data_IF_113387443814
#
_entry.id   IF_113387443814
#
_cell.length_a   1.000
_cell.length_b   1.000
_cell.length_c   1.000
_cell.angle_alpha   90.00
_cell.angle_beta   90.00
_cell.angle_gamma   90.00
#
_symmetry.space_group_name_H-M   'P 1'
#
loop_
_entity.id
_entity.type
_entity.pdbx_description
1 polymer ?
#
# COMPACT_ATOMS: atom_id res chain seq x y z
N UNK A 1 -14.17 -2.20 17.60
CA UNK A 1 -14.63 -1.80 16.58
C UNK A 1 -14.08 -0.69 15.91
N UNK A 2 -14.05 0.36 17.35
CA UNK A 2 -13.44 1.75 16.69
C UNK A 2 -11.60 1.78 16.34
N UNK A 3 -11.48 1.03 17.56
CA UNK A 3 -9.65 0.28 17.16
C UNK A 3 -9.28 0.08 15.61
N UNK A 4 -9.85 -1.01 15.28
CA UNK A 4 -9.54 -1.92 14.06
C UNK A 4 -9.70 -0.30 12.85
N UNK A 5 -11.01 0.12 13.45
CA UNK A 5 -11.17 0.97 11.90
C UNK A 5 -9.96 2.26 11.72
N UNK A 6 -9.41 2.65 12.90
CA UNK A 6 -8.85 3.65 13.02
C UNK A 6 -7.49 3.21 12.81
N UNK A 7 -6.71 2.09 12.71
CA UNK A 7 -5.82 0.98 12.26
C UNK A 7 -5.53 0.99 10.91
N UNK A 8 -6.84 0.85 10.41
CA UNK A 8 -6.73 0.15 8.72
C UNK A 8 -6.54 1.64 7.93
N UNK A 9 -7.40 2.81 8.45
CA UNK A 9 -7.13 4.07 8.12
C UNK A 9 -5.92 4.98 8.61
N UNK A 10 -4.67 4.15 9.78
CA UNK A 10 -3.52 4.55 9.46
C UNK A 10 -2.91 4.28 8.82
N UNK A 11 -2.94 3.01 8.46
CA UNK A 11 -2.45 1.82 7.42
C UNK A 11 -2.24 2.35 5.94
N UNK A 12 -3.70 3.23 5.82
CA UNK A 12 -3.88 3.13 4.06
C UNK A 12 -3.13 4.49 4.03
N UNK A 13 -2.93 5.82 5.37
CA UNK A 13 -2.28 7.15 5.46
C UNK A 13 -0.86 6.43 4.94
N UNK A 14 -0.35 5.91 5.63
CA UNK A 14 1.08 5.59 5.63
C UNK A 14 1.28 4.70 4.20
N UNK A 15 0.92 3.86 3.59
CA UNK A 15 1.07 3.59 2.56
C UNK A 15 1.25 4.58 1.20
N UNK A 16 0.09 5.55 1.37
CA UNK A 16 -0.30 6.95 0.48
C UNK A 16 0.63 7.46 0.98
N UNK A 17 0.96 8.17 2.05
CA UNK A 17 2.55 8.56 2.12
C UNK A 17 3.91 8.52 1.63
N UNK A 18 3.70 6.71 1.98
CA UNK A 18 4.95 5.90 1.04
C UNK A 18 5.57 6.27 -0.64
N UNK A 19 4.16 6.37 -1.06
CA UNK A 19 3.37 6.50 -2.80
C UNK A 19 3.88 7.88 -2.59
N UNK A 20 3.45 8.79 -1.84
CA UNK A 20 3.37 10.16 -2.26
C UNK A 20 4.97 10.83 -2.02
N UNK A 21 5.92 10.30 -1.54
CA UNK A 21 7.49 10.04 -1.22
C UNK A 21 8.10 9.74 -2.18
N UNK A 22 7.97 8.82 -2.82
CA UNK A 22 8.45 7.64 -3.47
C UNK A 22 8.09 8.92 -5.00
N UNK A 23 7.11 9.38 -5.35
CA UNK A 23 6.76 10.04 -6.40
C UNK A 23 7.57 11.03 -6.40
N UNK A 24 7.58 11.75 -5.37
CA UNK A 24 7.97 13.13 -5.05
C UNK A 24 9.69 12.77 -5.39
N UNK A 25 9.97 11.73 -5.49
CA UNK A 25 11.89 11.32 -5.61
C UNK A 25 12.40 11.99 -4.09
N UNK A 26 11.59 12.23 -3.19
CA UNK A 26 12.13 12.04 -1.47
C UNK A 26 13.01 10.82 -1.43
N UNK A 27 14.70 11.23 -1.01
CA UNK A 27 15.38 10.23 -0.40
C UNK A 27 14.75 9.45 1.54
N UNK A 28 14.53 8.24 1.11
CA UNK A 28 14.11 7.33 1.91
C UNK A 28 15.19 8.00 3.40
N UNK A 29 16.70 8.06 3.13
CA UNK A 29 17.37 8.59 4.32
C UNK A 29 17.67 9.89 4.73
N UNK A 30 16.50 10.74 4.13
CA UNK A 30 16.99 12.27 4.42
C UNK A 30 16.54 12.40 5.82
N UNK A 31 15.65 11.73 6.56
CA UNK A 31 15.70 11.42 8.08
C UNK A 31 15.01 10.70 8.79
N UNK A 32 14.63 10.48 10.19
CA UNK A 32 14.13 9.37 10.63
C UNK A 32 12.60 9.26 10.20
N UNK A 33 12.01 10.36 10.14
CA UNK A 33 10.24 9.58 9.70
C UNK A 33 10.30 9.58 8.24
N UNK A 34 11.28 9.74 7.94
CA UNK A 34 10.85 9.49 6.09
C UNK A 34 11.46 7.96 6.02
N UNK A 35 12.20 8.00 6.50
CA UNK A 35 12.97 6.17 6.81
C UNK A 35 11.84 5.20 7.30
N UNK A 36 11.17 5.99 8.50
CA UNK A 36 10.38 5.15 9.20
C UNK A 36 8.80 4.83 8.34
N UNK A 37 8.54 5.99 7.14
CA UNK A 37 7.25 5.81 6.32
C UNK A 37 7.77 5.19 5.20
N UNK A 38 9.09 4.83 4.95
CA UNK A 38 9.19 3.65 4.20
C UNK A 38 9.37 2.82 4.43
N UNK A 39 9.79 2.33 5.41
CA UNK A 39 10.21 1.11 6.27
C UNK A 39 8.65 0.25 6.46
N UNK A 40 7.94 1.50 7.04
CA UNK A 40 6.39 0.83 7.14
C UNK A 40 5.24 0.54 6.01
N UNK A 41 5.84 1.66 5.12
CA UNK A 41 5.28 1.26 3.67
C UNK A 41 5.71 0.01 3.02
N UNK A 42 6.64 -0.37 2.88
CA UNK A 42 7.07 -1.37 2.43
C UNK A 42 6.95 -2.79 3.36
N UNK A 43 6.72 -2.76 4.20
CA UNK A 43 5.85 -3.75 5.24
C UNK A 43 4.16 -3.90 5.29
N UNK A 44 3.75 -2.96 4.93
CA UNK A 44 2.37 -2.63 4.98
C UNK A 44 2.21 -3.02 3.37
N UNK A 45 2.89 -3.11 2.47
CA UNK A 45 2.48 -3.56 0.79
C UNK A 45 2.80 -5.29 0.72
N UNK A 46 3.41 -5.79 1.53
CA UNK A 46 3.92 -7.22 1.34
C UNK A 46 2.74 -7.93 1.22
N UNK A 47 1.54 -8.15 1.71
CA UNK A 47 0.25 -8.63 1.51
C UNK A 47 0.00 -8.17 -0.05
N UNK A 48 -0.02 -7.37 -0.04
CA UNK A 48 -0.79 -7.37 -1.68
C UNK A 48 0.17 -7.30 -2.70
N UNK A 49 1.91 -7.49 -2.50
CA UNK A 49 2.94 -7.80 -3.37
C UNK A 49 2.16 -9.48 -3.53
N UNK A 50 1.62 -10.25 -2.50
CA UNK A 50 1.78 -11.76 -2.35
C UNK A 50 0.16 -12.03 -3.60
N UNK A 51 -0.66 -11.18 -3.05
CA UNK A 51 -1.63 -11.18 -3.94
C UNK A 51 -1.72 -10.86 -5.49
N UNK A 52 -1.00 -9.83 -5.70
CA UNK A 52 -0.58 -9.79 -6.74
C UNK A 52 0.61 -10.46 -7.75
N UNK A 53 1.32 -10.94 -7.22
CA UNK A 53 2.36 -12.39 -7.74
C UNK A 53 1.78 -13.48 -7.95
N UNK A 54 0.53 -13.81 -7.43
CA UNK A 54 -0.67 -14.61 -7.30
C UNK A 54 -1.11 -14.86 -8.22
N UNK A 55 -1.65 -13.55 -9.11
CA UNK A 55 -2.70 -13.53 -9.80
C UNK A 55 -1.83 -14.18 -11.63
N UNK A 56 -2.38 -14.70 -12.21
CA UNK A 56 -2.54 -15.26 -13.39
C UNK A 56 -2.40 -14.31 -14.68
N UNK A 57 -1.19 -13.80 -14.44
CA UNK A 57 -0.54 -12.40 -15.95
C UNK A 57 -0.12 -12.69 -16.36
N UNK A 58 -0.62 -12.32 -18.01
CA UNK A 58 0.15 -12.66 -19.38
C UNK A 58 1.29 -11.69 -19.39
N UNK A 59 2.33 -12.98 -19.61
CA UNK A 59 4.24 -12.12 -20.28
C UNK A 59 3.85 -10.94 -20.50
N UNK A 60 3.22 -10.19 -21.43
CA UNK A 60 3.39 -8.74 -22.09
C UNK A 60 2.61 -7.93 -20.50
N UNK A 61 1.56 -8.54 -19.75
CA UNK A 61 1.23 -8.02 -18.62
C UNK A 61 2.42 -7.47 -17.40
N UNK A 62 2.88 -8.86 -17.02
CA UNK A 62 4.14 -8.68 -16.14
C UNK A 62 5.15 -7.84 -16.43
N UNK A 63 5.26 -7.68 -17.98
CA UNK A 63 6.56 -6.48 -18.18
C UNK A 63 6.19 -5.09 -18.30
N UNK A 64 4.98 -5.27 -18.98
CA UNK A 64 4.61 -3.82 -17.96
C UNK A 64 4.47 -3.66 -16.54
N UNK A 65 3.87 -4.32 -15.82
CA UNK A 65 4.05 -3.51 -14.51
C UNK A 65 5.46 -4.03 -13.84
N UNK A 66 6.33 -4.56 -14.37
CA UNK A 66 7.69 -4.80 -13.71
C UNK A 66 8.23 -3.21 -13.42
N UNK A 67 8.45 -2.54 -15.05
CA UNK A 67 8.62 -0.74 -14.65
C UNK A 67 7.87 -0.32 -13.93
N UNK A 68 7.07 -0.23 -13.69
CA UNK A 68 5.98 0.31 -12.73
C UNK A 68 5.43 0.04 -11.20
N UNK A 69 6.32 -1.18 -11.06
CA UNK A 69 5.77 -2.49 -9.76
C UNK A 69 5.49 -1.90 -8.28
N UNK A 70 6.43 -0.88 -7.82
CA UNK A 70 6.52 -0.10 -6.88
C UNK A 70 5.02 0.46 -5.97
N UNK A 71 4.63 1.07 -7.64
CA UNK A 71 3.51 1.91 -7.48
C UNK A 71 2.19 1.51 -7.54
N UNK A 72 2.31 0.03 -8.70
CA UNK A 72 1.34 -0.68 -8.58
C UNK A 72 0.65 -1.70 -7.32
N UNK A 73 2.14 -1.88 -6.66
CA UNK A 73 1.96 -2.74 -5.41
C UNK A 73 1.21 -1.72 -4.25
N UNK A 74 1.68 -0.49 -4.24
CA UNK A 74 1.37 0.45 -2.92
C UNK A 74 -0.12 0.99 -3.24
N UNK A 75 -0.38 0.79 -4.58
CA UNK A 75 -1.80 1.48 -5.12
C UNK A 75 -2.71 0.24 -4.93
N UNK A 76 -2.83 -1.07 -5.16
CA UNK A 76 -3.57 -2.43 -4.68
C UNK A 76 -3.75 -2.07 -2.99
N UNK A 77 -2.02 -1.70 -2.64
CA UNK A 77 -2.22 -2.20 -1.22
C UNK A 77 -3.30 -0.75 -0.28
N UNK A 78 -3.18 -0.05 -1.08
CA UNK A 78 -4.25 1.27 -0.48
C UNK A 78 -5.53 0.77 -0.78
N UNK A 79 -5.90 0.26 -1.83
CA UNK A 79 -7.29 -0.20 -2.14
C UNK A 79 -7.46 -1.24 -1.52
N UNK A 80 -6.47 -2.06 -1.59
CA UNK A 80 -7.66 -3.78 -0.48
C UNK A 80 -7.89 -3.20 0.94
N UNK A 81 -6.81 -2.34 1.45
CA UNK A 81 -6.99 -1.91 2.44
C UNK A 81 -8.21 -0.90 2.82
N UNK A 82 -8.47 -0.23 1.64
CA UNK A 82 -9.79 0.46 2.12
C UNK A 82 -10.92 0.14 1.63
N UNK A 83 -11.16 -1.16 0.82
CA UNK A 83 -12.19 -2.15 0.96
C UNK A 83 -12.65 -2.78 2.00
N UNK A 84 -11.24 -3.21 3.13
CA UNK A 84 -11.50 -3.88 4.23
C UNK A 84 -11.87 -2.60 5.33
N UNK A 85 -12.09 -1.36 5.14
CA UNK A 85 -12.63 0.12 5.98
C UNK A 85 -13.81 0.36 5.66
N UNK A 86 -14.22 0.40 4.16
CA UNK A 86 -15.67 -0.08 3.80
C UNK A 86 -16.16 -1.29 4.36
N UNK A 87 -16.11 -2.35 4.58
CA UNK A 87 -16.46 -3.24 4.92
C UNK A 87 -17.25 -3.52 6.74
N UNK A 88 -15.82 -3.34 6.93
CA UNK A 88 -15.60 -3.07 8.69
C UNK A 88 -17.42 -1.74 9.05
N UNK A 89 -17.45 -1.19 8.23
CA UNK A 89 -18.34 -0.04 8.37
C UNK A 89 -19.78 -0.35 7.99
N UNK A 90 -19.87 -1.42 6.99
CA UNK A 90 -21.41 -1.62 6.44
C UNK A 90 -21.71 -2.47 7.34
N UNK A 91 -21.48 -3.28 8.41
CA UNK A 91 -22.13 -4.13 9.42
C UNK A 91 -22.26 -3.24 10.28
N UNK A 92 -22.82 -1.91 10.37
CA UNK A 92 -22.89 -1.30 11.87
C UNK A 92 -24.45 -0.54 11.84
N UNK A 93 -25.34 -1.05 11.45
CA UNK A 93 -26.79 -0.44 11.60
C UNK A 93 -27.77 -1.25 12.27
#
# INVERSE_FOLDING_TARGET
MALLRTIIAFVIIVILAHLGLTYASIDENLNDLTSGIYSLGRLLEIPAQVVVDSLPTSAEQSQSTAGRGLYFIGFAAAVGYFVLFLLLGIGRR
#
